data_IF_405688038256
#
_entry.id   IF_405688038256
#
_cell.length_a   1.000
_cell.length_b   1.000
_cell.length_c   1.000
_cell.angle_alpha   90.00
_cell.angle_beta   90.00
_cell.angle_gamma   90.00
#
_symmetry.space_group_name_H-M   'P 1'
#
loop_
_entity.id
_entity.type
_entity.pdbx_description
1 polymer ?
#
# COMPACT_ATOMS: atom_id res chain seq x y z
N UNK A 1 5.89 -4.78 1.85
CA UNK A 1 4.73 -5.37 2.14
C UNK A 1 4.08 -5.47 1.00
N UNK A 2 3.40 -6.63 0.61
CA UNK A 2 2.46 -7.01 -0.80
C UNK A 2 1.18 -6.03 -0.61
N UNK A 3 1.07 -5.35 -1.56
CA UNK A 3 -0.28 -4.74 -2.03
C UNK A 3 -1.14 -5.83 -3.03
N UNK A 4 -2.62 -6.14 -3.03
CA UNK A 4 -2.97 -6.58 -4.11
C UNK A 4 -3.89 -6.03 -5.05
N UNK A 5 -4.18 -5.74 -6.00
CA UNK A 5 -5.82 -4.99 -6.77
C UNK A 5 -5.98 -5.96 -8.00
N UNK A 6 -6.58 -5.38 -8.88
CA UNK A 6 -7.16 -6.09 -9.70
C UNK A 6 -6.51 -6.61 -10.65
N UNK A 7 -5.04 -5.96 -10.97
CA UNK A 7 -4.28 -6.15 -11.75
C UNK A 7 -3.30 -7.09 -11.56
N UNK A 8 -3.09 -7.95 -9.78
CA UNK A 8 -2.48 -8.60 -9.55
C UNK A 8 -1.57 -7.97 -7.74
N UNK A 9 -0.40 -8.37 -7.53
CA UNK A 9 0.05 -8.09 -6.40
C UNK A 9 1.51 -7.38 -7.07
N UNK A 10 1.43 -6.23 -6.04
CA UNK A 10 2.38 -5.10 -6.01
C UNK A 10 3.11 -4.97 -5.21
N UNK A 11 4.66 -5.38 -4.84
CA UNK A 11 5.87 -5.52 -3.99
C UNK A 11 5.87 -3.54 -3.74
N UNK A 12 5.67 -3.23 -2.18
CA UNK A 12 5.59 -2.07 -2.23
C UNK A 12 6.83 -2.02 -1.16
N UNK A 13 7.42 -1.09 -1.21
CA UNK A 13 9.19 -1.01 -0.28
C UNK A 13 8.35 0.18 0.67
N UNK A 14 8.57 0.27 1.80
CA UNK A 14 8.20 0.94 2.88
C UNK A 14 9.57 1.06 3.85
N UNK A 15 9.94 2.80 3.78
CA UNK A 15 11.55 2.33 4.80
C UNK A 15 10.72 2.87 6.11
N UNK A 16 11.70 2.34 7.11
CA UNK A 16 11.47 2.08 8.25
C UNK A 16 11.44 3.93 8.41
N UNK A 17 11.69 4.93 8.69
CA UNK A 17 11.37 6.35 8.38
C UNK A 17 9.59 6.40 8.00
N UNK A 18 9.43 6.09 7.56
CA UNK A 18 7.62 6.48 6.49
C UNK A 18 7.09 5.22 7.66
N UNK A 19 7.65 3.97 7.69
CA UNK A 19 6.69 3.32 8.50
C UNK A 19 6.50 3.77 9.71
N UNK A 20 7.14 4.40 10.41
CA UNK A 20 7.08 4.82 12.01
C UNK A 20 6.30 6.15 12.11
N UNK A 21 6.23 6.96 11.14
CA UNK A 21 5.53 8.17 11.32
C UNK A 21 3.91 7.49 10.48
N UNK A 22 3.90 6.59 10.06
CA UNK A 22 2.39 6.13 9.10
C UNK A 22 2.58 4.71 9.81
N UNK A 23 2.68 4.35 11.13
CA UNK A 23 2.42 3.11 11.74
C UNK A 23 1.04 2.35 11.58
N UNK A 24 0.13 2.99 11.85
CA UNK A 24 -1.34 2.75 11.80
C UNK A 24 -2.05 2.40 10.20
N UNK A 25 -1.50 3.70 9.43
CA UNK A 25 -1.77 2.96 7.92
C UNK A 25 -1.14 1.93 7.64
N UNK A 26 -0.11 1.38 8.19
CA UNK A 26 0.70 0.11 7.48
C UNK A 26 -0.04 -1.14 8.21
N UNK A 27 0.17 -1.13 9.44
CA UNK A 27 -0.91 -2.41 10.14
C UNK A 27 -2.22 -2.48 10.31
N UNK A 28 -3.12 -1.69 10.09
CA UNK A 28 -4.67 -1.12 10.23
C UNK A 28 -5.50 -1.27 8.86
N UNK A 29 -4.90 -0.84 7.88
CA UNK A 29 -5.38 -0.60 6.97
C UNK A 29 -6.05 -1.52 6.14
N UNK A 30 -7.41 -2.12 5.72
CA UNK A 30 -7.65 -3.28 4.66
C UNK A 30 -7.86 -2.67 3.54
N UNK A 31 -7.85 -1.76 3.04
CA UNK A 31 -8.17 -0.65 1.51
C UNK A 31 -6.83 0.14 2.03
N UNK A 32 -5.59 -0.14 1.71
CA UNK A 32 -4.44 1.37 1.62
C UNK A 32 -4.52 1.99 0.19
N UNK A 33 -4.28 2.81 0.45
CA UNK A 33 -3.78 4.09 -0.87
C UNK A 33 -2.01 3.99 -1.23
N UNK A 34 -1.40 3.84 -1.27
CA UNK A 34 0.04 4.00 -1.66
C UNK A 34 0.43 4.77 -2.27
N UNK A 35 1.13 6.77 -2.38
CA UNK A 35 1.46 7.44 -2.90
C UNK A 35 2.90 7.09 -3.21
N UNK A 36 3.84 6.82 -4.66
CA UNK A 36 5.18 6.56 -4.92
C UNK A 36 6.00 7.05 -5.87
N UNK A 37 6.85 6.36 -5.47
CA UNK A 37 7.88 6.16 -6.93
C UNK A 37 8.24 4.65 -7.29
N UNK A 38 7.23 4.53 -8.48
CA UNK A 38 7.53 3.56 -9.53
C UNK A 38 8.88 2.90 -9.27
N UNK A 39 9.43 2.02 -9.66
CA UNK A 39 10.57 1.40 -9.82
C UNK A 39 11.18 -0.07 -10.41
N UNK A 40 11.76 0.19 -11.69
CA UNK A 40 11.78 -1.24 -12.52
C UNK A 40 12.97 -1.49 -12.56
N UNK A 41 13.36 -2.57 -12.18
CA UNK A 41 15.02 -3.54 -12.77
C UNK A 41 14.65 -4.79 -13.35
N UNK A 42 14.90 -4.64 -14.47
CA UNK A 42 14.55 -5.85 -15.33
C UNK A 42 13.02 -6.09 -15.43
N UNK A 43 12.76 -7.24 -15.09
CA UNK A 43 11.39 -8.19 -14.58
C UNK A 43 10.50 -7.81 -13.08
N UNK A 44 11.59 -7.02 -12.37
CA UNK A 44 11.34 -6.56 -11.02
C UNK A 44 10.74 -5.26 -11.48
N UNK A 45 9.80 -5.54 -10.54
CA UNK A 45 8.73 -4.06 -10.28
C UNK A 45 8.53 -3.75 -8.76
N UNK A 46 8.35 -2.49 -8.40
CA UNK A 46 8.25 -2.27 -6.97
C UNK A 46 7.78 -0.91 -6.65
N UNK A 47 7.11 -0.46 -5.92
CA UNK A 47 6.78 0.49 -5.84
C UNK A 47 7.08 0.70 -4.29
N UNK A 48 8.17 2.37 -4.41
CA UNK A 48 8.79 2.98 -3.19
C UNK A 48 8.05 3.94 -2.37
N UNK A 49 7.40 3.73 -1.21
CA UNK A 49 6.41 4.65 -0.65
C UNK A 49 6.82 5.77 -0.42
N UNK A 50 6.24 6.91 -0.42
CA UNK A 50 6.21 8.14 0.22
C UNK A 50 5.56 8.43 0.96
N UNK A 51 4.20 8.35 0.77
CA UNK A 51 3.14 8.60 1.90
C UNK A 51 1.83 7.13 1.55
N UNK A 52 1.24 7.26 2.51
CA UNK A 52 0.05 5.97 2.62
C UNK A 52 -1.42 6.86 3.32
N UNK A 53 -2.07 6.18 3.08
CA UNK A 53 -3.31 6.80 3.30
C UNK A 53 -3.72 5.50 3.33
N UNK A 54 -5.04 5.29 4.79
CA UNK A 54 -5.73 4.35 5.06
C UNK A 54 -7.55 4.77 4.53
N UNK A 55 -7.71 3.72 3.56
CA UNK A 55 -9.17 4.26 2.99
C UNK A 55 -9.85 2.61 2.84
N UNK A 56 -9.97 2.27 4.65
CA UNK A 56 -10.63 1.46 4.77
C UNK A 56 -11.70 1.91 5.05
N UNK A 57 -12.25 3.23 5.80
CA UNK A 57 -13.58 3.84 5.56
C UNK A 57 -14.46 4.19 4.10
N UNK A 58 -13.63 3.60 2.94
CA UNK A 58 -14.43 3.67 1.94
C UNK A 58 -15.07 2.28 1.50
N UNK A 59 -14.77 1.40 2.31
CA UNK A 59 -15.33 -0.09 2.26
C UNK A 59 -16.50 -0.07 3.29
N UNK A 60 -16.71 0.70 4.08
CA UNK A 60 -17.81 1.20 4.93
C UNK A 60 -19.07 0.96 3.96
N UNK A 61 -20.41 0.01 4.48
CA UNK A 61 -20.86 0.02 2.87
C UNK A 61 -21.07 -1.61 2.27
N UNK A 62 -19.38 -1.63 2.18
CA UNK A 62 -19.34 -3.11 1.09
C UNK A 62 -19.80 -4.46 1.92
N UNK A 63 -20.65 -4.82 1.78
CA UNK A 63 -20.97 -6.00 2.32
C UNK A 63 -20.30 -7.00 1.28
N UNK A 64 -19.21 -7.62 1.98
CA UNK A 64 -18.75 -8.95 1.63
C UNK A 64 -19.88 -10.34 1.77
N UNK A 65 -19.95 -10.83 0.81
CA UNK A 65 -21.47 -11.64 0.39
C UNK A 65 -20.70 -13.12 0.81
#
# INVERSE_FOLDING_TARGET
>A
MSLEDETGVVQVIVWRSLREKQREEVLRAELLAVQGRWQREGDVMNLIAHRLADLTPMLAGLSTV
#
